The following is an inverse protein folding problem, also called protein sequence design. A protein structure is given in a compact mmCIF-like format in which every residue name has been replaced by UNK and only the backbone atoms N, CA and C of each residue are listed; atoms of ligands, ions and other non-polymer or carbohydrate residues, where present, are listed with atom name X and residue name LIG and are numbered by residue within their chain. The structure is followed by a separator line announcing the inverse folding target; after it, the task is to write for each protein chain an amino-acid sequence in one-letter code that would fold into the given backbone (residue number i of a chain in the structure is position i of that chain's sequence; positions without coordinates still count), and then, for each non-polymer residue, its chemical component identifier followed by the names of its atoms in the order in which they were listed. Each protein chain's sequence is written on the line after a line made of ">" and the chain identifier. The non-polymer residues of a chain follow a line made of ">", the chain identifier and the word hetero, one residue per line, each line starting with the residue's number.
data_IF_272636935113
#
_entry.id   IF_272636935113
#
_cell.length_a   1.000
_cell.length_b   1.000
_cell.length_c   1.000
_cell.angle_alpha   90.00
_cell.angle_beta   90.00
_cell.angle_gamma   90.00
#
_symmetry.space_group_name_H-M   'P 1'
#
loop_
_entity.id
_entity.type
_entity.pdbx_description
1 polymer ?
#
# COMPACT_ATOMS: atom_id res chain seq x y z
N UNK A 1 -4.99 55.34 42.91
CA UNK A 1 -3.46 54.50 42.62
C UNK A 1 -3.53 53.03 42.20
N UNK A 2 -4.86 52.50 41.97
CA UNK A 2 -5.77 51.39 41.93
C UNK A 2 -5.77 50.71 40.09
N UNK A 3 -6.56 51.58 39.49
CA UNK A 3 -6.39 51.58 38.18
C UNK A 3 -5.08 51.36 37.29
N UNK A 4 -4.18 51.61 37.56
CA UNK A 4 -2.65 51.11 37.25
C UNK A 4 -2.60 49.48 37.35
N UNK A 5 -2.63 49.20 38.49
CA UNK A 5 -2.52 47.98 39.17
C UNK A 5 -4.02 47.27 38.53
N UNK A 6 -5.09 47.56 38.10
CA UNK A 6 -5.85 46.77 37.98
C UNK A 6 -6.11 46.12 36.00
N UNK A 7 -5.38 47.02 35.42
CA UNK A 7 -5.34 47.12 34.38
C UNK A 7 -3.48 46.34 33.80
N UNK A 8 -2.90 46.21 34.99
CA UNK A 8 -1.16 45.04 34.92
C UNK A 8 -2.01 43.88 34.84
N UNK A 9 -2.58 44.04 35.91
CA UNK A 9 -3.10 42.57 36.17
C UNK A 9 -3.81 41.93 35.00
N UNK A 10 -4.75 42.27 34.44
CA UNK A 10 -5.50 42.24 32.97
C UNK A 10 -4.59 41.73 31.87
N UNK A 11 -3.91 42.72 31.29
CA UNK A 11 -2.73 42.62 30.67
C UNK A 11 -2.14 41.30 30.62
N UNK A 12 -1.26 41.17 32.32
CA UNK A 12 -0.78 39.82 32.44
C UNK A 12 -1.59 38.49 32.34
N UNK A 13 -2.84 38.28 33.30
CA UNK A 13 -3.76 37.45 32.52
C UNK A 13 -3.79 37.30 31.13
N UNK A 14 -3.93 38.07 30.38
CA UNK A 14 -4.43 38.08 28.88
C UNK A 14 -3.50 37.80 28.26
N UNK A 15 -2.22 38.40 28.68
CA UNK A 15 -1.25 37.31 27.62
C UNK A 15 -0.46 36.05 28.19
N UNK A 16 -0.95 35.60 29.61
CA UNK A 16 -0.73 34.43 30.22
C UNK A 16 -2.18 33.41 29.79
N UNK A 17 -2.97 34.01 29.34
CA UNK A 17 -3.93 32.68 28.36
C UNK A 17 -3.00 32.83 26.94
N UNK A 18 -3.33 33.91 26.36
CA UNK A 18 -2.82 33.85 24.92
C UNK A 18 -0.99 32.74 24.66
N UNK A 19 -0.33 33.13 25.84
CA UNK A 19 0.85 32.20 25.84
C UNK A 19 0.44 30.49 26.38
N UNK A 20 -0.40 30.39 26.81
CA UNK A 20 -1.16 29.11 27.42
C UNK A 20 -2.17 28.62 26.43
N UNK A 21 -2.43 29.20 25.10
CA UNK A 21 -3.44 28.20 24.28
C UNK A 21 -2.14 27.87 22.82
N UNK A 22 -1.53 26.82 23.47
CA UNK A 22 -0.75 26.09 23.33
C UNK A 22 -1.86 25.27 21.90
N UNK A 23 -0.98 25.27 20.53
CA UNK A 23 -1.76 24.81 19.17
C UNK A 23 -2.35 23.18 19.34
N UNK A 24 -3.57 23.18 19.66
CA UNK A 24 -4.67 22.26 19.27
C UNK A 24 -3.83 21.82 17.87
N UNK A 25 -2.79 20.47 18.24
CA UNK A 25 -3.30 19.81 16.85
C UNK A 25 -4.23 19.14 16.00
N UNK A 26 -4.26 19.36 15.43
CA UNK A 26 -5.62 18.66 14.27
C UNK A 26 -5.45 17.64 14.60
N UNK A 27 -4.06 16.53 15.03
CA UNK A 27 -3.61 15.16 14.94
C UNK A 27 -4.14 14.62 16.40
N UNK A 28 -4.92 15.38 17.44
CA UNK A 28 -5.12 15.10 18.87
C UNK A 28 -6.66 15.13 19.22
N UNK A 29 -7.84 14.90 17.76
CA UNK A 29 -8.87 14.77 17.37
C UNK A 29 -9.02 13.08 17.34
N UNK A 30 -9.71 12.75 18.62
CA UNK A 30 -10.11 10.85 18.50
C UNK A 30 -12.13 11.91 18.38
N UNK A 31 -11.94 11.30 16.41
CA UNK A 31 -13.46 11.27 16.30
C UNK A 31 -13.54 10.07 16.56
N UNK A 32 -14.93 9.51 17.63
CA UNK A 32 -15.92 9.20 17.94
C UNK A 32 -16.75 9.04 16.62
N UNK A 33 -15.98 8.73 14.99
CA UNK A 33 -17.44 8.74 14.14
C UNK A 33 -17.05 7.66 13.41
N UNK A 34 -18.24 6.67 12.21
CA UNK A 34 -17.82 5.42 12.00
C UNK A 34 -17.13 5.22 10.90
N UNK A 35 -16.59 6.92 9.97
CA UNK A 35 -15.44 6.82 8.85
C UNK A 35 -14.85 7.76 9.31
N UNK A 36 -13.55 7.61 9.32
CA UNK A 36 -12.42 8.74 9.34
C UNK A 36 -11.36 8.62 8.26
N UNK A 37 -10.57 10.16 8.43
CA UNK A 37 -9.69 10.35 7.05
C UNK A 37 -8.94 9.22 7.49
N UNK A 38 -8.34 8.66 5.64
CA UNK A 38 -7.22 8.32 5.84
C UNK A 38 -5.87 8.59 6.52
N UNK A 39 -5.33 7.76 6.70
CA UNK A 39 -3.92 8.12 7.87
C UNK A 39 -2.73 8.76 6.50
N UNK A 40 -2.27 9.67 6.63
CA UNK A 40 -1.47 10.10 5.58
C UNK A 40 -0.12 9.73 4.82
N UNK A 41 0.79 9.03 6.34
CA UNK A 41 1.95 8.71 6.41
C UNK A 41 1.60 7.12 6.79
N UNK A 42 2.22 6.28 5.86
CA UNK A 42 2.46 4.95 6.45
C UNK A 42 4.26 5.39 6.64
N UNK A 43 4.87 4.36 7.21
CA UNK A 43 5.97 4.41 7.90
C UNK A 43 7.04 3.44 7.09
N UNK A 44 7.23 3.36 5.39
CA UNK A 44 7.40 2.17 4.59
C UNK A 44 9.10 2.73 4.18
N UNK A 45 9.85 1.31 4.02
CA UNK A 45 11.25 1.63 3.92
C UNK A 45 11.39 1.82 2.54
N UNK A 46 12.02 3.14 2.02
CA UNK A 46 11.45 3.66 0.39
C UNK A 46 12.21 2.88 -0.29
N UNK A 47 13.27 1.56 0.07
CA UNK A 47 14.05 0.62 -0.86
C UNK A 47 12.93 0.18 -1.46
N UNK A 48 12.11 -0.93 -0.67
CA UNK A 48 10.88 -1.82 -0.43
C UNK A 48 10.20 -1.60 -1.27
N UNK A 49 9.76 0.07 -1.31
CA UNK A 49 8.35 0.74 -1.64
C UNK A 49 9.04 0.90 -3.62
N UNK A 50 10.49 1.25 -3.24
CA UNK A 50 10.85 1.15 -4.98
C UNK A 50 11.22 -0.67 -5.43
N UNK A 51 11.19 -1.17 -5.25
CA UNK A 51 11.21 -2.42 -5.79
C UNK A 51 9.95 -2.92 -5.85
N UNK A 52 8.97 -3.30 -4.94
CA UNK A 52 7.45 -3.30 -4.71
C UNK A 52 7.14 -2.79 -6.37
N UNK A 53 7.27 -1.40 -6.32
CA UNK A 53 6.45 -0.72 -7.45
C UNK A 53 7.10 -1.19 -8.52
N UNK A 54 8.68 -1.05 -9.14
CA UNK A 54 9.33 -1.77 -9.49
C UNK A 54 8.58 -3.67 -10.61
N UNK A 55 7.95 -4.30 -9.70
CA UNK A 55 7.69 -5.42 -9.39
C UNK A 55 6.41 -5.43 -10.06
N UNK A 56 5.78 -4.26 -9.41
CA UNK A 56 4.20 -4.46 -9.57
C UNK A 56 3.95 -3.99 -11.31
N UNK A 57 4.65 -3.02 -11.84
CA UNK A 57 4.73 -2.73 -13.52
C UNK A 57 5.75 -3.83 -14.33
N UNK A 58 6.18 -4.95 -13.32
CA UNK A 58 6.89 -5.59 -14.08
C UNK A 58 6.21 -7.19 -14.88
N UNK A 59 6.12 -7.15 -16.36
CA UNK A 59 5.75 -8.68 -16.41
C UNK A 59 6.37 -9.82 -16.50
N UNK A 60 7.61 -9.20 -16.00
CA UNK A 60 8.58 -10.89 -15.88
C UNK A 60 7.77 -11.72 -14.87
N UNK A 61 7.32 -11.44 -13.87
CA UNK A 61 6.42 -11.95 -13.29
C UNK A 61 5.49 -13.15 -13.49
N UNK A 62 5.01 -12.60 -15.33
CA UNK A 62 4.31 -14.02 -15.90
C UNK A 62 4.78 -14.94 -16.82
N UNK A 63 3.99 -16.01 -17.02
CA UNK A 63 4.90 -17.10 -17.60
C UNK A 63 5.42 -16.65 -18.98
N UNK A 64 4.67 -15.79 -19.26
CA UNK A 64 5.08 -15.40 -21.13
C UNK A 64 5.84 -13.96 -20.79
N UNK A 65 5.93 -13.39 -20.52
CA UNK A 65 6.20 -12.13 -19.71
C UNK A 65 5.40 -10.95 -20.83
N UNK A 66 3.90 -11.55 -20.86
CA UNK A 66 3.38 -10.12 -21.20
C UNK A 66 2.29 -10.02 -19.90
N UNK A 67 2.06 -10.24 -19.09
CA UNK A 67 1.36 -9.61 -17.90
C UNK A 67 1.60 -9.22 -16.50
N UNK A 68 1.56 -7.67 -16.02
CA UNK A 68 2.20 -7.54 -14.72
C UNK A 68 0.89 -7.17 -13.71
N UNK A 69 1.46 -6.79 -12.90
CA UNK A 69 -0.51 -6.46 -11.78
C UNK A 69 -0.65 -5.65 -12.56
N UNK A 70 -0.06 -4.57 -13.21
CA UNK A 70 -0.50 -3.38 -13.29
C UNK A 70 -1.60 -3.43 -14.65
N UNK A 71 -0.98 -4.64 -15.31
CA UNK A 71 -2.28 -5.11 -16.61
C UNK A 71 -3.83 -4.32 -16.09
N UNK A 72 -3.90 -5.83 -14.52
CA UNK A 72 -5.40 -5.38 -14.43
C UNK A 72 -5.45 -4.16 -13.51
N UNK A 73 -4.65 -4.25 -12.36
CA UNK A 73 -4.77 -2.72 -11.30
C UNK A 73 -4.09 -1.40 -11.89
N UNK A 74 -4.84 -0.76 -12.96
CA UNK A 74 -3.85 -0.10 -13.66
C UNK A 74 -4.49 1.63 -12.69
N UNK A 75 -3.31 1.65 -12.15
CA UNK A 75 -3.41 2.92 -10.95
C UNK A 75 -3.82 4.33 -11.95
N UNK A 76 -3.61 4.82 -13.19
CA UNK A 76 -4.15 5.54 -13.59
C UNK A 76 -6.10 5.41 -14.49
N UNK A 77 -6.42 4.31 -13.69
CA UNK A 77 -8.32 4.16 -13.84
C UNK A 77 -8.82 3.56 -12.56
N UNK A 78 -8.09 4.05 -11.28
CA UNK A 78 -8.41 3.55 -10.21
C UNK A 78 -7.93 2.50 -9.59
N UNK A 79 -7.18 1.98 -10.40
CA UNK A 79 -6.36 0.74 -9.60
C UNK A 79 -7.14 -0.71 -9.69
N UNK A 80 -7.98 -0.37 -11.48
CA UNK A 80 -8.82 -1.92 -11.86
C UNK A 80 -8.68 -1.27 -13.50
N UNK A 81 -8.52 -2.48 -14.20
CA UNK A 81 -8.49 -2.22 -15.46
C UNK A 81 -10.29 -2.32 -15.88
N UNK A 82 -10.69 -1.33 -15.22
CA UNK A 82 -12.27 -1.17 -15.70
C UNK A 82 -13.42 -2.02 -16.53
N UNK A 83 -12.51 -3.25 -16.73
CA UNK A 83 -13.40 -4.22 -16.95
C UNK A 83 -14.29 -4.84 -16.29
N UNK A 84 -15.25 -5.69 -16.95
CA UNK A 84 -16.07 -6.86 -16.07
C UNK A 84 -15.38 -7.88 -15.99
N UNK A 85 -14.34 -8.49 -16.62
CA UNK A 85 -13.36 -9.29 -16.46
C UNK A 85 -12.14 -9.23 -16.74
N UNK A 86 -11.02 -9.77 -16.37
CA UNK A 86 -9.75 -9.33 -16.76
C UNK A 86 -9.44 -10.36 -17.83
N UNK A 87 -8.36 -9.97 -18.53
CA UNK A 87 -7.50 -10.68 -19.12
C UNK A 87 -6.30 -11.00 -19.21
N UNK A 88 -5.85 -12.36 -18.80
CA UNK A 88 -4.64 -12.38 -18.43
C UNK A 88 -3.63 -12.98 -19.49
N UNK A 89 -2.81 -14.07 -19.39
CA UNK A 89 -1.79 -14.56 -20.39
C UNK A 89 -2.25 -15.21 -21.29
N UNK A 90 -1.85 -15.26 -22.53
CA UNK A 90 -2.68 -14.89 -23.95
C UNK A 90 -3.87 -14.88 -23.93
N UNK A 91 -4.20 -13.75 -23.70
CA UNK A 91 -5.92 -13.12 -23.89
C UNK A 91 -6.69 -13.78 -23.35
N UNK A 92 -6.56 -15.11 -21.95
CA UNK A 92 -7.24 -15.90 -21.70
C UNK A 92 -8.41 -14.54 -20.41
N UNK A 93 -9.25 -15.17 -21.05
CA UNK A 93 -10.79 -14.49 -19.82
C UNK A 93 -10.84 -14.99 -18.35
N UNK A 94 -10.51 -13.94 -17.14
CA UNK A 94 -10.53 -14.65 -15.91
C UNK A 94 -11.69 -14.44 -15.43
N UNK A 95 -12.07 -15.14 -14.21
CA UNK A 95 -13.42 -15.81 -13.30
C UNK A 95 -14.21 -14.91 -13.23
N UNK A 96 -13.61 -13.57 -12.66
CA UNK A 96 -14.33 -12.42 -11.66
C UNK A 96 -13.68 -11.02 -11.96
N UNK A 97 -13.99 -9.90 -11.72
CA UNK A 97 -13.98 -8.54 -12.02
C UNK A 97 -12.59 -8.44 -11.18
N UNK A 98 -11.24 -7.90 -11.71
CA UNK A 98 -10.34 -7.21 -10.53
C UNK A 98 -10.69 -6.59 -9.69
N UNK A 99 -10.85 -6.74 -7.91
CA UNK A 99 -10.76 -5.53 -7.37
C UNK A 99 -9.96 -4.18 -7.29
N UNK A 100 -9.97 -3.14 -6.95
CA UNK A 100 -8.96 -1.65 -7.00
C UNK A 100 -7.79 -2.44 -5.88
N UNK A 101 -7.02 -2.23 -6.11
CA UNK A 101 -5.60 -1.82 -4.92
C UNK A 101 -5.75 -1.27 -4.60
N UNK A 102 -6.17 0.21 -4.72
CA UNK A 102 -6.59 1.18 -3.79
C UNK A 102 -7.04 0.59 -2.38
N UNK A 103 -6.41 1.54 -1.48
CA UNK A 103 -6.56 1.30 0.23
C UNK A 103 -6.92 -0.30 0.31
N UNK A 104 -6.48 -1.28 -0.73
CA UNK A 104 -6.41 -2.55 -0.13
C UNK A 104 -5.60 -3.05 1.51
N UNK A 105 -5.15 -2.31 1.37
CA UNK A 105 -3.92 -2.88 2.64
C UNK A 105 -4.92 -2.31 3.94
N UNK A 106 -6.04 -1.60 4.20
CA UNK A 106 -7.60 -1.75 4.92
C UNK A 106 -8.45 -2.54 4.51
N UNK A 107 -8.14 -3.54 4.17
CA UNK A 107 -9.19 -4.88 3.69
C UNK A 107 -8.82 -5.73 4.82
N UNK A 108 -9.88 -6.26 5.61
CA UNK A 108 -9.88 -7.35 6.93
C UNK A 108 -9.45 -8.67 6.42
N UNK A 109 -9.52 -9.14 5.00
CA UNK A 109 -9.31 -9.90 4.27
C UNK A 109 -9.00 -9.65 2.65
N UNK A 110 -8.77 -10.38 2.08
CA UNK A 110 -8.24 -10.23 0.22
C UNK A 110 -8.89 -11.12 -0.57
N UNK A 111 -9.44 -10.79 -1.87
CA UNK A 111 -10.21 -11.41 -2.87
C UNK A 111 -11.65 -11.33 -2.37
N UNK A 112 -12.18 -11.30 -3.36
CA UNK A 112 -13.86 -11.15 -3.18
C UNK A 112 -14.26 -12.11 -2.16
N UNK A 113 -13.92 -13.41 -1.77
CA UNK A 113 -13.93 -14.42 -1.19
C UNK A 113 -13.72 -14.69 -0.21
N UNK A 114 -12.72 -13.57 0.20
CA UNK A 114 -11.25 -13.12 1.63
C UNK A 114 -11.27 -14.62 1.60
N UNK A 115 -10.16 -15.44 0.86
CA UNK A 115 -9.38 -17.08 0.91
C UNK A 115 -8.06 -16.58 1.33
N UNK A 116 -7.58 -15.11 1.08
CA UNK A 116 -6.32 -14.89 1.64
C UNK A 116 -6.21 -13.64 2.83
N UNK A 117 -5.88 -13.88 3.99
CA UNK A 117 -5.26 -12.95 5.07
C UNK A 117 -4.79 -11.68 4.75
N UNK A 118 -4.13 -11.63 4.20
CA UNK A 118 -2.76 -9.79 3.70
C UNK A 118 -2.42 -9.81 2.55
N UNK A 119 -2.29 -9.09 1.91
CA UNK A 119 -1.61 -8.53 0.24
C UNK A 119 -0.57 -10.00 0.35
N UNK A 120 0.73 -10.02 1.04
CA UNK A 120 1.44 -11.21 0.92
C UNK A 120 1.12 -12.33 0.47
N UNK A 121 0.15 -13.06 0.88
CA UNK A 121 -0.75 -13.80 0.75
C UNK A 121 -1.19 -13.85 -0.61
N UNK A 122 -2.34 -13.04 -0.91
CA UNK A 122 -2.99 -12.50 -2.40
C UNK A 122 -2.31 -12.49 -3.02
N UNK A 123 -0.79 -12.15 -2.60
CA UNK A 123 -0.02 -12.18 -4.69
C UNK A 123 0.22 -13.34 -4.54
N UNK A 124 0.69 -14.58 -4.57
CA UNK A 124 0.78 -15.73 -4.74
C UNK A 124 -0.36 -16.06 -5.76
N UNK A 125 -1.52 -15.73 -5.31
CA UNK A 125 -3.12 -16.02 -6.02
C UNK A 125 -2.64 -15.59 -7.57
N UNK A 126 -2.56 -14.94 -8.06
CA UNK A 126 -2.46 -14.36 -9.50
C UNK A 126 -0.96 -15.15 -9.78
N UNK A 127 0.09 -15.17 -9.70
CA UNK A 127 1.47 -15.46 -9.82
C UNK A 127 0.68 -16.80 -10.95
N UNK A 128 0.97 -17.94 -9.39
CA UNK A 128 0.39 -19.46 -9.66
C UNK A 128 -0.68 -19.51 -10.98
N UNK A 129 -1.91 -18.62 -10.71
CA UNK A 129 -3.35 -18.79 -11.86
C UNK A 129 -2.77 -18.98 -13.09
N UNK A 130 -3.67 -20.06 -13.80
CA UNK A 130 -3.25 -20.29 -15.33
C UNK A 130 -3.90 -19.12 -16.18
N UNK A 131 -5.13 -18.53 -15.44
CA UNK A 131 -5.80 -17.73 -16.46
C UNK A 131 -5.41 -16.26 -15.98
N UNK A 132 -4.64 -16.22 -15.53
CA UNK A 132 -3.62 -14.29 -14.83
C UNK A 132 -2.57 -14.69 -15.37
N UNK A 133 -1.31 -14.55 -14.32
CA UNK A 133 -0.29 -14.25 -14.59
C UNK A 133 1.00 -15.95 -15.28
N UNK A 134 0.15 -16.90 -14.90
CA UNK A 134 0.47 -18.50 -15.21
C UNK A 134 1.46 -18.66 -15.08
N UNK A 135 2.48 -18.61 -14.02
CA UNK A 135 3.79 -18.70 -14.10
C UNK A 135 3.92 -19.52 -12.34
N UNK A 136 4.97 -19.45 -11.88
CA UNK A 136 5.07 -20.31 -10.63
C UNK A 136 6.44 -19.37 -9.80
N UNK A 137 6.47 -19.20 -8.64
CA UNK A 137 7.24 -18.71 -7.64
C UNK A 137 8.97 -19.61 -7.75
N UNK A 138 9.14 -20.78 -8.47
CA UNK A 138 10.27 -21.11 -9.04
C UNK A 138 10.50 -20.15 -10.18
N UNK A 139 10.01 -19.89 -11.05
CA UNK A 139 9.98 -19.77 -12.59
C UNK A 139 10.35 -18.12 -12.12
N UNK A 140 9.66 -17.25 -11.54
CA UNK A 140 9.83 -15.79 -10.82
C UNK A 140 11.17 -15.78 -10.23
N UNK A 141 11.30 -16.59 -9.22
CA UNK A 141 12.77 -16.15 -8.59
C UNK A 141 13.76 -16.93 -9.98
N UNK A 142 14.25 -17.49 -10.63
CA UNK A 142 14.82 -17.71 -11.47
C UNK A 142 15.22 -16.46 -12.57
N UNK A 143 14.00 -16.06 -13.06
CA UNK A 143 14.09 -14.94 -13.87
C UNK A 143 14.74 -13.72 -13.29
N UNK A 144 13.94 -13.51 -11.74
CA UNK A 144 14.62 -12.40 -11.50
C UNK A 144 16.19 -12.41 -11.03
N UNK A 145 16.62 -13.56 -10.88
CA UNK A 145 18.27 -13.67 -10.53
C UNK A 145 19.07 -13.97 -12.72
N UNK A 146 18.14 -14.15 -13.42
CA UNK A 146 18.96 -13.42 -14.46
C UNK A 146 18.96 -12.25 -14.99
N UNK A 147 17.75 -11.60 -14.14
CA UNK A 147 17.71 -9.83 -14.68
C UNK A 147 18.80 -8.81 -13.80
N UNK A 148 19.65 -8.62 -14.52
CA UNK A 148 20.94 -7.66 -14.04
C UNK A 148 20.17 -6.56 -13.29
N UNK A 149 19.36 -5.77 -13.78
CA UNK A 149 18.43 -4.83 -13.27
C UNK A 149 18.29 -4.93 -11.94
N UNK A 150 17.89 -5.98 -11.57
CA UNK A 150 17.00 -6.47 -10.38
C UNK A 150 18.21 -6.95 -9.31
N UNK A 151 19.20 -7.34 -9.71
CA UNK A 151 20.34 -8.04 -9.13
C UNK A 151 21.49 -6.93 -8.75
N UNK A 152 21.55 -6.09 -9.64
CA UNK A 152 22.32 -4.48 -8.86
C UNK A 152 21.77 -3.50 -7.76
N UNK A 153 20.35 -4.05 -7.68
CA UNK A 153 20.13 -2.78 -6.42
C UNK A 153 20.12 -3.66 -4.96
N UNK A 154 20.80 -4.52 -4.97
CA UNK A 154 20.98 -5.08 -3.67
C UNK A 154 20.36 -6.72 -2.94
N UNK A 155 20.95 -7.35 -2.33
CA UNK A 155 20.42 -8.95 -2.12
C UNK A 155 18.74 -8.34 -1.70
N UNK A 156 17.98 -8.96 -1.99
CA UNK A 156 16.61 -9.00 -1.27
C UNK A 156 16.74 -9.73 -0.02
N UNK A 157 16.77 -8.71 0.94
CA UNK A 157 16.72 -8.95 2.37
C UNK A 157 15.38 -9.80 2.85
N UNK A 158 14.87 -10.58 2.39
CA UNK A 158 13.93 -11.76 2.35
C UNK A 158 13.42 -13.05 2.65
N UNK A 159 14.27 -13.67 2.91
CA UNK A 159 13.69 -15.25 3.85
C UNK A 159 14.74 -15.50 4.63
N UNK A 160 15.79 -14.92 5.17
CA UNK A 160 16.70 -15.11 6.29
C UNK A 160 16.79 -15.14 7.49
N UNK A 161 15.30 -13.97 8.73
CA UNK A 161 15.33 -14.15 9.93
C UNK A 161 14.06 -14.50 10.71
N UNK A 162 13.36 -15.65 9.91
CA UNK A 162 11.99 -15.84 10.73
C UNK A 162 11.51 -17.35 10.09
N UNK A 163 12.50 -18.53 10.87
CA UNK A 163 11.83 -19.63 10.73
C UNK A 163 12.71 -20.23 12.74
N UNK A 164 12.01 -19.97 13.20
CA UNK A 164 12.49 -19.91 15.04
C UNK A 164 10.64 -19.14 15.71
N UNK A 165 9.32 -19.87 15.34
CA UNK A 165 9.22 -20.25 16.27
C UNK A 165 8.02 -21.52 16.16
#
# INVERSE_FOLDING_TARGET
>A
MDTYLTNSIRIILFLLIVLTASSISAADVELDEPILPLPLAQDLAPKVVAIGDKLFHDPCLSHDNTISCAHCHRLATGGTDMLPKSFGIRGQTGAIKAPTVYNSAFNFVQFWDGRAATLEEQVSGPINHPLEMGSSWLEVVNKLKADPEVTVGGSLPLYSQSSTI
#
